data_IF_181616938895
#
_entry.id   IF_181616938895
#
_cell.length_a   1.000
_cell.length_b   1.000
_cell.length_c   1.000
_cell.angle_alpha   90.00
_cell.angle_beta   90.00
_cell.angle_gamma   90.00
#
_symmetry.space_group_name_H-M   'P 1'
#
loop_
_entity.id
_entity.type
_entity.pdbx_description
1 polymer ?
#
# COMPACT_ATOMS: atom_id res chain seq x y z
N UNK A 1 1.02 20.18 -20.21
CA UNK A 1 1.79 18.87 -19.57
C UNK A 1 0.64 18.47 -19.59
N UNK A 2 0.75 16.53 -19.68
CA UNK A 2 0.28 15.64 -19.13
C UNK A 2 0.39 14.54 -18.54
N UNK A 3 -0.45 13.79 -17.36
CA UNK A 3 -0.16 12.42 -16.94
C UNK A 3 -1.53 11.65 -16.48
N UNK A 4 -1.27 10.62 -16.87
CA UNK A 4 -2.41 9.84 -16.64
C UNK A 4 -2.56 8.74 -14.80
N UNK A 5 -1.80 9.84 -14.55
CA UNK A 5 -1.67 9.35 -12.82
C UNK A 5 -2.00 10.43 -11.78
N UNK A 6 -2.25 9.98 -10.66
CA UNK A 6 -2.56 11.12 -10.07
C UNK A 6 -1.86 11.26 -8.98
N UNK A 7 -0.81 11.08 -8.68
CA UNK A 7 0.21 11.47 -7.90
C UNK A 7 1.40 11.97 -8.73
N UNK A 8 1.61 13.38 -8.66
CA UNK A 8 2.39 14.45 -9.15
C UNK A 8 4.47 14.50 -8.72
N UNK A 9 4.49 13.62 -7.23
CA UNK A 9 5.62 13.33 -7.15
C UNK A 9 6.97 13.70 -8.37
N UNK A 10 7.00 13.24 -9.45
CA UNK A 10 7.60 13.10 -10.48
C UNK A 10 7.65 13.81 -11.44
N UNK A 11 6.92 15.38 -10.81
CA UNK A 11 7.00 16.49 -11.59
C UNK A 11 7.39 17.40 -10.99
N UNK A 12 7.80 18.61 -11.10
CA UNK A 12 8.21 20.21 -10.84
C UNK A 12 7.17 20.61 -11.29
N UNK A 13 5.60 20.53 -10.27
CA UNK A 13 4.35 21.48 -10.27
C UNK A 13 4.92 23.16 -10.40
N UNK A 14 5.97 23.25 -9.46
CA UNK A 14 6.37 24.87 -9.04
C UNK A 14 7.21 25.80 -10.40
N UNK A 15 7.77 24.79 -10.87
CA UNK A 15 8.92 25.14 -11.94
C UNK A 15 7.93 24.85 -13.62
N UNK A 16 6.62 23.96 -13.71
CA UNK A 16 6.04 24.13 -14.53
C UNK A 16 4.72 25.48 -14.40
N UNK A 17 4.42 25.65 -13.33
CA UNK A 17 3.69 26.99 -12.82
C UNK A 17 4.16 28.21 -13.71
N UNK A 18 5.54 28.39 -13.36
CA UNK A 18 6.15 29.40 -13.09
C UNK A 18 6.59 29.70 -14.61
N UNK A 19 6.65 28.46 -15.40
CA UNK A 19 6.95 29.03 -16.93
C UNK A 19 5.59 28.67 -17.33
N UNK A 20 4.35 28.88 -16.97
CA UNK A 20 2.83 29.15 -17.50
C UNK A 20 2.50 27.73 -18.07
N UNK A 21 2.79 26.92 -18.24
CA UNK A 21 2.49 25.53 -18.48
C UNK A 21 1.24 24.37 -17.66
N UNK A 22 0.41 24.94 -18.46
CA UNK A 22 -1.09 23.84 -17.06
C UNK A 22 -0.48 22.16 -17.03
N UNK A 23 -0.57 21.44 -15.86
CA UNK A 23 -0.53 20.64 -15.88
C UNK A 23 -2.16 19.22 -15.55
N UNK A 24 -2.11 18.69 -16.72
CA UNK A 24 -3.72 18.01 -16.45
C UNK A 24 -3.21 16.91 -16.14
N UNK A 25 -3.86 16.27 -15.03
CA UNK A 25 -3.78 14.82 -14.10
C UNK A 25 -4.64 14.84 -13.79
N UNK A 26 -5.18 13.12 -13.58
CA UNK A 26 -6.53 12.57 -12.56
C UNK A 26 -6.72 13.16 -11.46
N UNK A 27 -5.47 14.01 -10.91
CA UNK A 27 -5.92 13.98 -9.43
C UNK A 27 -7.54 15.58 -9.25
N UNK A 28 -8.11 14.90 -8.32
CA UNK A 28 -8.89 15.30 -8.25
C UNK A 28 -10.56 14.49 -9.42
N UNK A 29 -10.03 13.59 -10.21
CA UNK A 29 -11.38 13.27 -11.28
C UNK A 29 -11.79 12.01 -10.03
N UNK A 30 -12.63 12.29 -9.03
CA UNK A 30 -13.07 11.49 -8.16
C UNK A 30 -14.05 10.49 -8.82
N UNK A 31 -15.21 10.67 -9.72
CA UNK A 31 -16.35 9.78 -10.06
C UNK A 31 -15.54 8.99 -11.11
N UNK A 32 -14.85 8.74 -11.93
CA UNK A 32 -13.65 8.56 -12.68
C UNK A 32 -12.55 7.62 -12.15
N UNK A 33 -12.09 7.97 -10.73
CA UNK A 33 -10.99 7.21 -10.08
C UNK A 33 -11.99 6.07 -9.07
N UNK A 34 -12.98 5.98 -8.99
CA UNK A 34 -13.87 5.54 -8.25
C UNK A 34 -13.90 3.74 -9.28
N UNK A 35 -13.64 4.04 -10.66
CA UNK A 35 -13.72 2.95 -11.09
C UNK A 35 -12.15 1.95 -11.09
N UNK A 36 -11.69 2.75 -10.74
CA UNK A 36 -9.90 2.15 -10.69
C UNK A 36 -9.45 1.09 -9.21
N UNK A 37 -9.43 -0.04 -9.13
CA UNK A 37 -9.65 -0.74 -8.18
C UNK A 37 -7.96 -1.43 -7.66
N UNK A 38 -7.45 -1.23 -9.27
CA UNK A 38 -5.86 -1.99 -8.79
C UNK A 38 -5.27 -2.36 -7.91
N UNK A 39 -5.01 -0.73 -7.26
CA UNK A 39 -4.43 -0.69 -6.42
C UNK A 39 -4.20 -1.46 -4.90
N UNK A 40 -5.97 -1.45 -4.97
CA UNK A 40 -6.67 -1.94 -3.69
C UNK A 40 -6.56 -3.70 -4.14
N UNK A 41 -6.72 -4.25 -4.99
CA UNK A 41 -6.93 -5.49 -5.47
C UNK A 41 -5.22 -6.41 -4.97
N UNK A 42 -4.34 -5.22 -5.79
CA UNK A 42 -2.45 -5.73 -5.16
C UNK A 42 -2.20 -5.35 -3.96
N UNK A 43 -3.21 -4.62 -3.27
CA UNK A 43 -3.01 -4.89 -1.83
C UNK A 43 -3.24 -6.17 -1.14
N UNK A 44 -4.13 -6.67 -1.42
CA UNK A 44 -5.05 -7.89 -0.90
C UNK A 44 -4.15 -9.37 -1.60
N UNK A 45 -3.60 -9.03 -2.50
CA UNK A 45 -2.35 -9.99 -3.33
C UNK A 45 -1.62 -10.33 -2.84
N UNK A 46 -0.94 -8.89 -2.13
CA UNK A 46 0.43 -8.58 -1.61
C UNK A 46 -0.06 -9.16 -0.42
N UNK A 47 -0.89 -9.14 0.57
CA UNK A 47 -1.71 -9.58 1.95
C UNK A 47 -1.39 -11.14 1.65
N UNK A 48 -2.09 -11.46 1.09
CA UNK A 48 -2.62 -12.92 1.13
C UNK A 48 -0.85 -13.83 0.84
N UNK A 49 -0.60 -12.73 -0.26
CA UNK A 49 0.79 -13.85 -0.52
C UNK A 49 1.87 -13.79 0.31
N UNK A 50 2.02 -12.17 1.43
CA UNK A 50 2.86 -12.54 2.53
C UNK A 50 2.19 -13.52 3.57
N UNK A 51 0.53 -13.87 3.81
CA UNK A 51 0.40 -14.68 5.09
C UNK A 51 0.58 -15.98 4.74
N UNK A 52 1.06 -16.07 3.19
CA UNK A 52 0.50 -17.50 3.40
C UNK A 52 2.52 -18.17 2.22
N UNK A 53 3.10 -17.49 2.64
CA UNK A 53 4.10 -17.27 2.15
C UNK A 53 4.39 -17.72 0.33
N UNK A 54 3.67 -17.44 -0.28
CA UNK A 54 3.37 -17.73 -2.07
C UNK A 54 4.93 -17.45 -2.51
N UNK A 55 5.50 -16.74 -2.67
CA UNK A 55 6.55 -16.37 -3.19
C UNK A 55 7.70 -17.38 -2.85
N UNK A 56 7.90 -17.95 -1.70
CA UNK A 56 8.99 -18.19 -1.60
C UNK A 56 8.46 -19.91 -1.47
N UNK A 57 7.40 -20.59 -1.19
CA UNK A 57 6.96 -21.34 -1.73
C UNK A 57 6.75 -22.22 -2.85
N UNK A 58 6.69 -21.21 -3.68
CA UNK A 58 6.32 -21.42 -5.22
C UNK A 58 8.22 -21.34 -5.59
N UNK A 59 8.85 -20.59 -5.14
CA UNK A 59 10.41 -20.93 -5.56
C UNK A 59 10.95 -22.43 -4.66
N UNK A 60 10.74 -22.52 -3.98
CA UNK A 60 11.25 -24.12 -3.45
C UNK A 60 10.73 -25.20 -4.46
N UNK A 61 9.56 -25.40 -4.80
CA UNK A 61 8.90 -26.29 -5.44
C UNK A 61 9.63 -26.12 -6.91
N UNK A 62 10.19 -25.04 -7.71
CA UNK A 62 10.95 -24.37 -8.70
C UNK A 62 12.60 -25.64 -8.75
N UNK A 63 12.66 -25.94 -7.08
CA UNK A 63 14.33 -26.14 -6.82
C UNK A 63 14.08 -27.78 -6.50
N UNK A 64 12.91 -27.86 -6.90
CA UNK A 64 12.47 -29.40 -6.93
C UNK A 64 12.08 -30.01 -5.52
N UNK A 65 11.64 -29.10 -4.57
CA UNK A 65 11.45 -29.72 -2.88
C UNK A 65 9.94 -29.70 -3.23
N UNK A 66 9.67 -30.54 -1.95
CA UNK A 66 8.08 -30.81 -2.19
C UNK A 66 7.95 -30.57 -0.25
N UNK A 67 7.57 -29.47 0.23
CA UNK A 67 7.39 -29.89 1.68
C UNK A 67 6.78 -28.64 2.47
N UNK A 68 5.29 -29.32 1.92
CA UNK A 68 3.87 -28.39 2.81
C UNK A 68 4.34 -28.17 4.45
N UNK A 69 5.07 -28.73 5.21
CA UNK A 69 5.23 -28.35 6.68
C UNK A 69 6.20 -26.87 6.69
N UNK A 70 6.35 -26.84 6.37
CA UNK A 70 7.55 -25.71 5.81
C UNK A 70 6.43 -24.01 5.50
N UNK A 71 5.70 -24.34 4.59
CA UNK A 71 5.39 -23.60 4.51
C UNK A 71 3.39 -23.46 5.22
N UNK A 72 3.53 -23.45 6.13
CA UNK A 72 1.98 -23.32 7.10
C UNK A 72 2.26 -21.68 7.50
N UNK A 73 1.17 -21.17 6.39
CA UNK A 73 0.30 -19.98 6.82
C UNK A 73 -0.54 -19.84 7.91
N UNK A 74 -1.20 -18.40 7.55
CA UNK A 74 -2.05 -18.19 8.62
C UNK A 74 -3.62 -18.13 7.89
N UNK A 75 -4.63 -18.22 8.68
CA UNK A 75 -6.07 -17.64 7.96
C UNK A 75 -6.40 -16.26 7.77
N UNK A 76 -6.89 -15.40 7.29
CA UNK A 76 -7.20 -14.05 7.31
C UNK A 76 -8.35 -14.24 8.07
N UNK A 77 -9.54 -14.78 8.00
CA UNK A 77 -10.73 -15.08 8.53
C UNK A 77 -10.61 -14.88 10.06
N UNK A 78 -11.68 -14.06 10.48
CA UNK A 78 -11.51 -13.25 12.04
C UNK A 78 -10.55 -12.78 12.69
N UNK A 79 -9.49 -12.35 11.80
CA UNK A 79 -8.48 -11.67 11.66
C UNK A 79 -8.28 -10.23 11.92
N UNK A 80 -7.99 -8.85 12.95
CA UNK A 80 -8.87 -7.59 12.79
C UNK A 80 -7.64 -7.22 11.77
N UNK A 81 -8.16 -6.70 10.85
CA UNK A 81 -7.56 -5.76 9.94
C UNK A 81 -7.71 -3.90 10.18
N UNK A 82 -6.40 -3.43 10.46
CA UNK A 82 -6.36 -1.76 10.75
C UNK A 82 -6.24 -1.10 9.26
N UNK A 83 -6.96 -0.45 8.85
CA UNK A 83 -6.99 0.93 7.78
C UNK A 83 -6.61 1.86 7.80
N UNK A 84 -5.82 2.40 7.86
CA UNK A 84 -5.09 3.91 7.87
C UNK A 84 -5.10 4.46 6.36
N UNK A 85 -6.16 5.56 6.76
CA UNK A 85 -7.06 6.49 5.46
C UNK A 85 -7.67 5.31 4.95
N UNK A 86 -9.15 6.29 4.86
CA UNK A 86 -10.54 5.74 4.65
C UNK A 86 -11.24 6.59 3.21
N UNK A 87 -10.25 6.80 2.02
CA UNK A 87 -10.28 7.35 0.91
C UNK A 87 -11.10 6.30 0.61
N UNK A 88 -10.99 6.05 -1.04
CA UNK A 88 -11.11 5.68 -1.72
C UNK A 88 -10.89 4.67 -2.37
N UNK A 89 -9.50 4.08 -1.85
CA UNK A 89 -8.84 2.67 -1.86
C UNK A 89 -9.22 2.21 -0.80
N UNK A 90 -8.92 2.79 0.67
CA UNK A 90 -9.13 2.03 1.90
C UNK A 90 -11.10 1.43 1.90
N UNK A 91 -11.94 2.68 1.35
CA UNK A 91 -12.99 1.57 1.36
C UNK A 91 -13.66 0.39 0.22
N UNK A 92 -12.81 0.49 -0.85
CA UNK A 92 -12.24 -0.43 -1.64
C UNK A 92 -11.57 -1.90 -0.84
N UNK A 93 -10.48 -1.52 0.14
CA UNK A 93 -9.81 -2.56 1.08
C UNK A 93 -11.02 -3.03 2.02
N UNK A 94 -11.47 -2.31 2.34
CA UNK A 94 -12.19 -2.80 3.55
C UNK A 94 -13.59 -3.60 3.37
N UNK A 95 -13.97 -3.00 1.92
CA UNK A 95 -14.81 -4.12 1.29
C UNK A 95 -14.40 -5.60 0.89
N UNK A 96 -13.53 -5.56 0.22
CA UNK A 96 -12.49 -7.04 0.21
C UNK A 96 -12.27 -7.92 1.39
N UNK A 97 -11.88 -7.27 2.89
CA UNK A 97 -11.43 -7.55 3.76
C UNK A 97 -13.11 -8.25 4.53
N UNK A 98 -13.68 -8.04 4.35
CA UNK A 98 -14.96 -8.13 4.76
C UNK A 98 -15.81 -8.96 4.14
N UNK A 99 -15.22 -9.21 3.01
CA UNK A 99 -15.61 -10.60 2.25
C UNK A 99 -15.08 -11.73 2.39
N UNK A 100 -13.48 -11.53 3.10
CA UNK A 100 -12.58 -12.38 3.44
C UNK A 100 -13.20 -12.29 5.17
N UNK A 101 -13.95 -11.98 5.68
CA UNK A 101 -14.65 -12.06 6.82
C UNK A 101 -13.34 -11.69 8.26
N UNK A 102 -12.87 -10.78 7.92
CA UNK A 102 -12.04 -9.82 8.68
C UNK A 102 -12.70 -8.59 9.08
N UNK A 103 -12.33 -8.59 10.45
CA UNK A 103 -12.88 -7.68 11.29
C UNK A 103 -11.99 -5.65 10.90
N UNK A 104 -13.06 -5.07 10.40
CA UNK A 104 -12.32 -3.98 9.58
C UNK A 104 -12.21 -2.53 10.76
N UNK A 105 -11.23 -2.30 11.16
CA UNK A 105 -10.65 -1.31 12.02
C UNK A 105 -10.06 -0.11 10.77
N UNK A 106 -11.01 1.33 11.55
CA UNK A 106 -10.75 2.13 10.14
C UNK A 106 -10.16 3.17 11.07
N UNK A 107 -8.75 4.26 10.80
CA UNK A 107 -8.63 5.81 11.53
C UNK A 107 -8.52 6.05 10.04
N UNK A 108 -8.93 7.30 10.18
CA UNK A 108 -8.99 8.84 9.19
C UNK A 108 -9.73 10.04 10.17
N UNK A 109 -8.68 10.79 9.89
CA UNK A 109 -9.12 12.06 10.85
C UNK A 109 -9.97 12.85 10.17
N UNK A 110 -10.09 12.43 8.84
CA UNK A 110 -10.58 13.72 7.73
C UNK A 110 -12.02 13.36 7.62
N UNK A 111 -12.65 11.72 7.70
CA UNK A 111 -13.69 10.84 6.97
C UNK A 111 -14.48 10.41 8.29
N UNK A 112 -15.48 10.83 8.23
CA UNK A 112 -17.07 10.05 8.73
C UNK A 112 -17.17 9.38 8.57
N UNK A 113 -16.97 8.39 8.88
CA UNK A 113 -17.74 6.78 8.98
C UNK A 113 -18.96 6.44 9.59
N UNK A 114 -20.01 6.11 8.61
CA UNK A 114 -21.42 5.76 9.31
C UNK A 114 -21.73 4.22 9.25
N UNK A 115 -20.67 3.67 8.86
CA UNK A 115 -21.43 2.38 8.84
C UNK A 115 -20.91 1.62 10.43
N UNK A 116 -21.90 0.76 10.74
CA UNK A 116 -21.81 0.59 12.39
C UNK A 116 -21.07 -1.14 11.88
N UNK A 117 -21.09 -1.34 10.87
CA UNK A 117 -20.36 -2.68 11.04
C UNK A 117 -18.72 -2.79 10.97
N UNK A 118 -17.71 -1.52 10.95
CA UNK A 118 -16.89 -0.76 11.08
C UNK A 118 -16.24 -0.20 12.30
N UNK A 119 -15.07 -0.72 12.68
CA UNK A 119 -14.77 0.00 13.93
C UNK A 119 -14.06 0.76 13.73
N UNK A 120 -14.42 2.00 14.19
CA UNK A 120 -13.91 3.46 13.79
C UNK A 120 -12.73 3.50 14.82
N UNK A 121 -11.35 4.53 15.24
CA UNK A 121 -10.99 4.82 15.97
C UNK A 121 -10.36 5.86 16.09
N UNK A 122 -9.91 6.44 17.30
CA UNK A 122 -9.61 8.21 17.46
C UNK A 122 -8.22 8.39 16.59
N UNK A 123 -7.22 7.21 17.00
CA UNK A 123 -6.12 7.24 17.30
C UNK A 123 -5.21 6.52 16.27
N UNK A 124 -3.91 6.84 15.23
CA UNK A 124 -3.45 5.50 14.85
C UNK A 124 -2.63 4.51 15.72
N UNK A 125 -2.32 5.00 16.85
CA UNK A 125 -1.40 3.85 18.08
C UNK A 125 -3.01 2.96 18.19
N UNK A 126 -4.09 3.54 18.38
CA UNK A 126 -5.07 2.34 18.66
C UNK A 126 -4.95 0.74 17.42
N UNK A 127 -4.89 1.64 16.40
CA UNK A 127 -4.90 0.45 15.11
C UNK A 127 -3.67 -0.43 15.13
N UNK A 128 -2.57 0.40 15.20
CA UNK A 128 -1.14 -0.05 15.62
C UNK A 128 -1.36 -1.20 16.66
N UNK A 129 -1.86 -0.80 17.58
CA UNK A 129 -1.67 -1.65 18.88
C UNK A 129 -2.39 -3.20 18.97
N UNK A 130 -4.04 -3.02 17.94
CA UNK A 130 -5.23 -4.05 18.26
C UNK A 130 -5.11 -4.66 16.50
N UNK A 131 -4.68 -4.39 15.46
CA UNK A 131 -4.35 -5.04 14.27
C UNK A 131 -3.58 -6.10 14.27
N UNK A 132 -4.08 -7.19 13.42
CA UNK A 132 -3.30 -8.25 12.92
C UNK A 132 -3.12 -8.19 11.72
N UNK A 133 -3.54 -7.32 10.84
CA UNK A 133 -2.79 -6.93 9.96
C UNK A 133 -3.31 -5.14 9.52
N UNK A 134 -1.93 -4.36 8.78
CA UNK A 134 -2.25 -3.06 8.84
C UNK A 134 -1.93 -2.62 7.30
N UNK A 135 -2.80 -2.06 6.60
CA UNK A 135 -2.78 -1.33 5.30
C UNK A 135 -2.62 0.17 5.06
N UNK A 136 -2.23 1.18 4.48
CA UNK A 136 -1.90 2.28 4.04
C UNK A 136 -2.63 2.49 3.38
N UNK A 137 -3.54 3.47 2.69
CA UNK A 137 -4.14 4.31 2.08
C UNK A 137 -4.11 5.83 2.06
N UNK A 138 -2.72 6.79 2.55
CA UNK A 138 -2.97 8.22 2.74
C UNK A 138 -2.18 8.55 1.62
N UNK A 139 -2.35 9.72 1.59
CA UNK A 139 -1.68 11.00 0.62
C UNK A 139 0.12 10.72 1.42
N UNK A 140 0.91 10.99 0.67
CA UNK A 140 1.85 12.13 1.04
C UNK A 140 2.07 13.22 1.25
N UNK A 141 2.12 13.78 2.35
CA UNK A 141 2.39 15.26 2.79
C UNK A 141 3.08 15.50 3.99
N UNK A 142 3.36 16.62 4.26
CA UNK A 142 3.99 17.10 5.79
C UNK A 142 3.17 16.18 6.48
N UNK A 143 2.05 15.64 7.07
CA UNK A 143 1.82 14.97 8.01
C UNK A 143 1.46 13.67 8.01
N UNK A 144 2.37 13.31 6.82
CA UNK A 144 1.75 11.54 6.66
C UNK A 144 3.45 11.14 6.79
N UNK A 145 4.13 11.75 6.37
CA UNK A 145 5.83 11.85 6.02
C UNK A 145 6.13 11.11 7.48
N UNK A 146 7.11 10.13 7.24
CA UNK A 146 7.34 9.67 8.49
C UNK A 146 6.55 9.04 9.89
N UNK A 147 5.16 9.26 9.22
CA UNK A 147 4.28 8.35 10.00
C UNK A 147 4.27 7.59 11.00
N UNK A 148 4.54 6.08 9.77
CA UNK A 148 4.98 5.36 10.10
C UNK A 148 6.45 4.75 10.57
N UNK A 149 6.63 5.45 12.26
CA UNK A 149 7.87 4.93 12.46
C UNK A 149 8.30 3.90 13.92
N UNK A 150 9.54 4.44 14.32
CA UNK A 150 9.73 3.20 15.83
C UNK A 150 8.72 3.32 16.67
N UNK A 151 8.23 4.33 16.66
CA UNK A 151 7.01 4.66 18.14
C UNK A 151 5.93 3.37 17.64
N UNK A 152 5.36 4.04 16.52
CA UNK A 152 4.27 3.03 16.73
C UNK A 152 4.38 1.59 15.65
N UNK A 153 5.87 1.39 15.18
CA UNK A 153 5.61 0.10 14.48
C UNK A 153 5.87 -0.47 15.45
N UNK A 154 6.84 -0.45 17.13
CA UNK A 154 7.21 -0.70 18.32
C UNK A 154 5.56 -1.15 18.95
N UNK A 155 4.76 -0.07 18.68
CA UNK A 155 3.10 -0.85 19.61
C UNK A 155 2.56 -1.42 18.47
N UNK A 156 3.20 -2.35 17.25
CA UNK A 156 2.42 -3.29 16.54
C UNK A 156 2.06 -4.81 17.53
N UNK A 157 1.21 -5.28 17.35
CA UNK A 157 0.98 -7.10 17.77
C UNK A 157 2.43 -7.83 17.39
N UNK A 158 2.52 -8.64 18.07
CA UNK A 158 3.41 -9.54 18.16
C UNK A 158 2.81 -10.69 16.95
N UNK A 159 4.22 -10.55 15.93
CA UNK A 159 3.80 -11.55 15.06
C UNK A 159 2.27 -10.69 13.76
N UNK A 160 2.01 -9.44 13.75
CA UNK A 160 1.33 -8.82 12.80
C UNK A 160 1.76 -8.34 11.21
N UNK A 161 1.22 -8.02 10.74
CA UNK A 161 1.70 -7.55 8.94
C UNK A 161 1.82 -6.20 8.77
N UNK A 162 2.48 -5.65 7.70
CA UNK A 162 2.20 -4.30 7.45
C UNK A 162 2.40 -4.22 6.08
N UNK A 163 1.50 -3.34 5.28
CA UNK A 163 1.20 -3.25 3.68
C UNK A 163 1.29 -1.62 3.40
N UNK A 164 2.37 -1.68 2.41
CA UNK A 164 2.12 -0.57 1.80
C UNK A 164 1.94 0.12 0.32
N UNK A 165 0.86 -0.19 -0.18
CA UNK A 165 0.93 0.08 -1.42
C UNK A 165 0.40 1.72 -1.94
N UNK A 166 0.87 2.93 -0.59
CA UNK A 166 0.77 4.33 -1.22
C UNK A 166 1.66 5.23 -1.23
N UNK A 167 2.27 4.98 -0.34
CA UNK A 167 3.86 6.18 -0.71
C UNK A 167 5.40 5.56 0.30
N UNK A 168 6.49 5.37 -0.26
CA UNK A 168 7.40 4.99 0.40
C UNK A 168 7.90 5.35 1.86
N UNK A 169 7.83 7.01 1.67
CA UNK A 169 8.14 7.92 2.24
C UNK A 169 7.33 8.48 3.76
N UNK A 170 5.83 7.25 3.84
CA UNK A 170 4.96 7.28 4.94
C UNK A 170 5.72 6.37 5.97
N UNK A 171 6.49 5.54 5.63
CA UNK A 171 7.25 4.50 6.29
C UNK A 171 8.87 4.64 6.38
N UNK A 172 9.06 4.97 8.16
CA UNK A 172 10.67 5.06 7.95
C UNK A 172 11.38 3.74 7.71
N UNK A 173 11.97 3.53 6.61
CA UNK A 173 12.61 2.19 6.25
C UNK A 173 13.48 1.64 7.13
N UNK A 174 14.44 2.31 8.07
CA UNK A 174 15.04 1.54 9.01
C UNK A 174 14.78 1.70 10.07
N UNK A 175 13.47 2.02 10.16
CA UNK A 175 12.94 1.52 11.73
C UNK A 175 11.87 0.35 11.25
N UNK A 176 11.61 0.07 9.98
CA UNK A 176 10.61 -1.17 9.92
C UNK A 176 11.81 -2.44 9.29
N UNK A 177 12.83 -1.70 8.51
CA UNK A 177 13.76 -2.94 8.93
C UNK A 177 14.70 -3.48 10.37
N UNK A 178 14.23 -2.73 11.04
CA UNK A 178 14.94 -3.68 12.76
C UNK A 178 13.84 -3.94 13.19
N UNK A 179 12.72 -3.28 12.78
CA UNK A 179 11.45 -4.08 13.56
C UNK A 179 11.32 -5.64 12.68
N UNK A 180 11.27 -5.81 11.24
CA UNK A 180 11.40 -7.09 10.66
C UNK A 180 12.50 -8.08 11.34
N UNK A 181 13.88 -7.17 11.34
CA UNK A 181 15.67 -7.96 11.68
C UNK A 181 15.06 -8.71 13.33
N UNK A 182 14.12 -7.84 14.05
CA UNK A 182 14.11 -8.34 15.83
C UNK A 182 12.70 -8.87 15.66
N UNK A 183 12.24 -9.56 14.66
CA UNK A 183 10.92 -10.07 14.47
C UNK A 183 9.88 -9.95 15.15
N UNK A 184 9.94 -8.90 15.72
CA UNK A 184 8.75 -8.22 16.40
C UNK A 184 7.12 -7.86 16.10
N UNK A 185 7.25 -7.93 14.10
CA UNK A 185 6.23 -8.06 13.38
C UNK A 185 6.48 -9.58 12.36
N UNK A 186 5.66 -10.06 12.07
CA UNK A 186 5.66 -11.31 11.22
C UNK A 186 6.07 -11.02 9.49
N UNK A 187 5.80 -9.90 9.36
CA UNK A 187 6.54 -9.62 7.87
C UNK A 187 5.85 -8.15 7.68
N UNK A 188 6.23 -7.58 6.13
CA UNK A 188 5.84 -6.68 5.66
C UNK A 188 5.89 -6.88 4.02
N UNK A 189 4.74 -5.88 3.35
CA UNK A 189 4.79 -5.79 2.18
C UNK A 189 4.66 -4.28 1.40
N UNK A 190 5.58 -4.16 0.41
CA UNK A 190 5.50 -2.50 0.27
C UNK A 190 5.66 -2.81 -1.13
N UNK A 191 5.00 -2.13 -1.59
CA UNK A 191 5.00 -2.17 -3.46
C UNK A 191 5.61 -0.42 -3.73
N UNK A 192 5.69 0.57 -2.99
CA UNK A 192 6.53 1.53 -3.06
C UNK A 192 7.69 1.91 -1.43
N UNK A 193 8.49 2.13 -2.62
CA UNK A 193 9.71 2.71 -1.60
C UNK A 193 9.95 3.80 -1.46
N UNK A 194 10.67 4.65 -0.67
CA UNK A 194 11.56 6.13 0.07
C UNK A 194 12.53 5.87 -1.65
N UNK A 195 12.44 7.39 -2.61
CA UNK A 195 13.39 7.50 -3.69
C UNK A 195 13.79 6.21 -4.45
N UNK A 196 12.36 5.73 -5.03
CA UNK A 196 12.28 4.66 -5.46
C UNK A 196 12.99 4.52 -7.13
N UNK A 197 12.87 6.02 -7.77
CA UNK A 197 13.30 7.02 -8.89
C UNK A 197 14.98 6.43 -8.64
N UNK A 198 16.08 6.40 -7.50
CA UNK A 198 17.31 5.75 -7.64
C UNK A 198 17.19 4.69 -6.94
N UNK A 199 16.40 3.34 -7.50
CA UNK A 199 16.04 1.71 -6.93
C UNK A 199 17.84 1.60 -7.14
N UNK A 200 18.24 0.55 -6.51
CA UNK A 200 19.68 -0.18 -6.20
C UNK A 200 19.26 -1.49 -5.60
N UNK A 201 20.16 -2.42 -5.92
CA UNK A 201 19.91 -3.44 -5.61
C UNK A 201 20.58 -3.30 -4.26
N UNK A 202 21.62 -2.58 -3.76
CA UNK A 202 21.95 -2.35 -2.91
C UNK A 202 21.11 -1.74 -1.40
N UNK A 203 19.57 -1.39 -1.78
CA UNK A 203 19.28 -1.11 -1.03
C UNK A 203 18.89 -1.83 -0.05
N UNK A 204 18.78 -1.37 1.70
CA UNK A 204 18.94 -2.57 2.84
C UNK A 204 17.68 -3.52 3.17
N UNK A 205 16.16 -3.09 2.46
CA UNK A 205 15.09 -3.67 2.79
C UNK A 205 15.37 -4.92 1.39
N UNK A 206 16.16 -4.49 0.27
CA UNK A 206 16.40 -5.32 -1.24
C UNK A 206 16.96 -6.25 -0.85
N UNK A 207 18.44 -5.81 0.33
CA UNK A 207 19.29 -7.07 0.50
C UNK A 207 19.02 -7.69 2.10
N UNK A 208 17.97 -7.43 2.96
CA UNK A 208 17.24 -7.98 3.94
C UNK A 208 16.40 -9.74 2.98
N UNK A 209 15.25 -8.56 2.43
CA UNK A 209 14.45 -9.56 1.70
C UNK A 209 14.83 -10.54 0.59
N UNK A 210 16.18 -10.43 -0.51
CA UNK A 210 17.03 -11.66 -0.69
C UNK A 210 17.12 -12.88 0.39
N UNK A 211 17.49 -12.48 1.81
CA UNK A 211 17.55 -13.52 2.94
C UNK A 211 16.35 -14.11 3.82
N UNK A 212 15.13 -13.15 3.42
CA UNK A 212 14.46 -14.10 4.49
C UNK A 212 13.07 -13.70 3.10
N UNK A 213 11.78 -14.53 4.15
CA UNK A 213 11.02 -14.71 3.39
C UNK A 213 9.30 -13.59 3.92
N UNK A 214 10.02 -12.89 4.78
CA UNK A 214 9.17 -12.32 5.78
C UNK A 214 8.38 -10.38 5.34
N UNK A 215 9.58 -9.69 4.14
CA UNK A 215 9.55 -8.91 3.37
C UNK A 215 9.40 -9.29 1.82
N UNK A 216 8.22 -8.57 1.35
CA UNK A 216 7.46 -8.90 -0.23
C UNK A 216 8.18 -7.31 -0.47
N UNK A 217 8.81 -7.22 -1.78
CA UNK A 217 8.70 -5.50 -2.33
C UNK A 217 8.48 -6.34 -3.94
N UNK A 218 7.78 -5.32 -3.79
CA UNK A 218 7.14 -5.14 -5.87
C UNK A 218 7.31 -3.64 -6.64
N UNK A 219 7.86 -3.70 -7.28
CA UNK A 219 7.92 -2.49 -8.60
C UNK A 219 7.39 -1.18 -8.55
N UNK A 220 5.96 -0.89 -7.16
CA UNK A 220 5.35 0.25 -7.90
C UNK A 220 4.25 0.17 -8.62
N UNK A 221 4.04 -1.14 -8.60
CA UNK A 221 2.84 -2.08 -10.04
C UNK A 221 1.42 -1.78 -9.31
N UNK A 222 1.45 -1.32 -8.32
CA UNK A 222 -0.04 -1.20 -7.40
C UNK A 222 -1.18 -0.66 -8.41
N UNK A 223 -0.95 0.39 -9.62
CA UNK A 223 -1.68 0.85 -10.51
C UNK A 223 -1.70 0.09 -11.53
N UNK A 224 -0.66 -0.66 -12.04
CA UNK A 224 -0.42 -1.10 -13.19
C UNK A 224 -0.43 -2.03 -13.64
N UNK A 225 -2.34 -1.99 -13.94
CA UNK A 225 -3.17 -2.91 -14.79
C UNK A 225 -3.31 -2.72 -16.28
N UNK A 226 -3.45 -3.37 -17.00
CA UNK A 226 -3.81 -3.46 -18.67
C UNK A 226 -5.15 -2.12 -18.47
N UNK A 227 -5.91 -2.61 -17.59
CA UNK A 227 -7.47 -1.78 -17.34
C UNK A 227 -7.14 -0.53 -16.99
N UNK A 228 -6.77 -0.73 -15.96
CA UNK A 228 -6.46 0.94 -15.37
C UNK A 228 -5.57 1.97 -16.25
N UNK A 229 -4.43 1.48 -16.62
CA UNK A 229 -3.18 2.20 -17.28
C UNK A 229 -4.27 2.86 -18.79
N UNK A 230 -5.41 1.82 -19.60
CA UNK A 230 -6.23 2.11 -20.77
C UNK A 230 -7.15 2.83 -20.18
N UNK A 231 -7.76 2.91 -19.02
CA UNK A 231 -9.14 3.68 -18.97
C UNK A 231 -8.44 5.66 -18.40
N UNK A 232 -7.51 4.84 -18.12
CA UNK A 232 -6.61 6.26 -17.27
C UNK A 232 -6.00 7.26 -18.46
N UNK A 233 -5.84 6.49 -19.03
CA UNK A 233 -5.03 7.17 -20.36
C UNK A 233 -5.86 7.86 -21.57
N UNK A 234 -7.09 7.10 -21.84
CA UNK A 234 -8.01 7.57 -22.63
C UNK A 234 -8.83 8.01 -21.94
N UNK A 235 -9.24 8.53 -21.24
CA UNK A 235 -9.78 9.57 -19.71
C UNK A 235 -8.94 10.54 -20.12
N UNK A 236 -7.91 11.06 -20.13
CA UNK A 236 -6.57 11.93 -19.75
C UNK A 236 -6.57 12.49 -21.37
N UNK A 237 -6.66 11.76 -22.42
CA UNK A 237 -6.94 12.27 -24.21
C UNK A 237 -7.73 12.69 -24.41
N UNK A 238 -9.06 11.98 -23.52
CA UNK A 238 -10.20 13.05 -23.79
C UNK A 238 -10.32 14.27 -22.95
N UNK A 239 -9.64 14.36 -22.32
CA UNK A 239 -9.53 15.39 -21.73
C UNK A 239 -8.49 16.51 -21.86
N UNK A 240 -7.51 16.37 -22.79
CA UNK A 240 -6.30 16.83 -23.62
C UNK A 240 -7.36 17.10 -24.71
N UNK A 241 -7.97 16.48 -25.66
CA UNK A 241 -8.70 16.94 -26.74
C UNK A 241 -10.01 18.29 -26.34
N UNK A 242 -10.65 18.43 -25.08
CA UNK A 242 -11.18 19.02 -24.55
C UNK A 242 -10.93 20.64 -24.28
N UNK A 243 -9.40 20.18 -23.93
CA UNK A 243 -9.27 21.83 -23.64
C UNK A 243 -7.99 22.51 -24.43
N UNK A 244 -7.46 22.09 -25.21
CA UNK A 244 -6.94 22.23 -26.64
C UNK A 244 -8.31 22.60 -27.65
N UNK A 245 -9.44 22.61 -27.31
CA UNK A 245 -10.60 23.39 -28.45
C UNK A 245 -11.29 24.39 -27.79
#
# INVERSE_FOLDING_TARGET
MITATTGLNHLDVDALKEAGIEVLSLKGQTSFLETITATAEHTMGLLLSLVRTIPAAHQSVLHGNWNRDLFKGHEIAGKVIGIVGYGRLGKIVASYCRAFRMTVMIYDPFVKVNDVSLRIVDTLKEVFNSADFITLHLPLNASTMGLVDRTVLSGMKPGSYLINTSRGEIVVEDHLLETLTHKKIAGAALDVLCDEEYFSVDNPLVQFAQHNENLLLTPHIGGCTWESMSKCEEFMAKKLADTIR
#
